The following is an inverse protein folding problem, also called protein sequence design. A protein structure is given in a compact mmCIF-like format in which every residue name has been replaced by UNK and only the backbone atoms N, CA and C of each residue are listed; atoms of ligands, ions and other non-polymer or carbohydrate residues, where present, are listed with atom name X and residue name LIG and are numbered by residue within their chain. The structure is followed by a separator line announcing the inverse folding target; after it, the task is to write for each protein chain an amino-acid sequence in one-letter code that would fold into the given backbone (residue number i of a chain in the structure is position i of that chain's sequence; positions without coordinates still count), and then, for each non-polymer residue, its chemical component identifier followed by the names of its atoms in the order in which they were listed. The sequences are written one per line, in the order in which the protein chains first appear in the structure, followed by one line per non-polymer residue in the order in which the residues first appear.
data_IF_800485860327
#
_entry.id   IF_800485860327
#
_cell.length_a   1.000
_cell.length_b   1.000
_cell.length_c   1.000
_cell.angle_alpha   90.00
_cell.angle_beta   90.00
_cell.angle_gamma   90.00
#
_symmetry.space_group_name_H-M   'P 1'
#
loop_
_entity.id
_entity.type
_entity.pdbx_description
1 polymer ?
#
# COMPACT_ATOMS: atom_id res chain seq x y z
N UNK A 1 31.92 24.47 0.49
CA UNK A 1 31.48 23.29 -0.76
C UNK A 1 29.58 23.77 -0.31
N UNK A 2 28.89 24.21 -1.62
CA UNK A 2 27.24 24.14 -1.46
C UNK A 2 26.62 22.54 -1.11
N UNK A 3 25.94 22.03 -0.19
CA UNK A 3 25.34 21.33 0.74
C UNK A 3 24.13 20.58 -0.84
N UNK A 4 24.60 19.59 -1.05
CA UNK A 4 23.68 19.54 -2.31
C UNK A 4 22.54 19.14 -2.15
N UNK A 5 21.55 19.64 -2.87
CA UNK A 5 19.87 19.08 -2.57
C UNK A 5 19.83 17.96 -2.50
N UNK A 6 18.47 17.64 -1.34
CA UNK A 6 18.36 15.99 -1.23
C UNK A 6 17.34 16.13 -2.89
N UNK A 7 17.24 14.50 -3.55
CA UNK A 7 16.15 14.68 -4.47
C UNK A 7 15.36 13.63 -3.81
N UNK A 8 14.27 13.61 -3.56
CA UNK A 8 13.30 12.21 -2.87
C UNK A 8 12.38 12.40 -3.75
N UNK A 9 12.31 10.82 -4.34
CA UNK A 9 11.13 9.96 -5.47
C UNK A 9 10.07 9.88 -3.80
N UNK A 10 9.29 11.13 -3.78
CA UNK A 10 8.04 10.70 -2.98
C UNK A 10 6.64 9.76 -2.94
N UNK A 11 6.60 9.05 -4.32
CA UNK A 11 5.78 7.85 -4.53
C UNK A 11 6.52 6.91 -4.64
N UNK A 12 6.67 5.88 -4.37
CA UNK A 12 7.44 4.41 -5.01
C UNK A 12 6.58 3.62 -4.35
N UNK A 13 6.59 2.09 -5.46
CA UNK A 13 6.18 0.77 -4.44
C UNK A 13 7.52 -0.44 -4.53
N UNK A 14 7.42 -1.42 -3.64
CA UNK A 14 8.48 -2.58 -3.78
C UNK A 14 7.52 -3.49 -3.73
N UNK A 15 7.89 -4.50 -4.51
CA UNK A 15 7.33 -6.08 -4.37
C UNK A 15 7.97 -7.00 -3.86
N UNK A 16 8.15 -7.57 -3.23
CA UNK A 16 8.72 -9.14 -2.28
C UNK A 16 9.28 -9.58 -3.59
N UNK A 17 10.28 -10.39 -3.41
CA UNK A 17 11.07 -11.14 -4.03
C UNK A 17 9.85 -12.60 -3.97
N UNK A 18 9.98 -13.11 -5.34
CA UNK A 18 8.85 -14.31 -5.31
C UNK A 18 9.33 -15.48 -3.82
N UNK A 19 10.67 -15.91 -3.77
CA UNK A 19 10.90 -16.71 -2.48
C UNK A 19 10.80 -16.00 -0.93
N UNK A 20 10.24 -14.51 -0.77
CA UNK A 20 9.44 -13.74 0.64
C UNK A 20 8.21 -14.23 0.39
N UNK A 21 7.97 -14.33 -0.44
CA UNK A 21 5.76 -14.61 0.05
C UNK A 21 6.15 -15.46 0.42
N UNK A 22 4.92 -15.26 1.70
CA UNK A 22 4.35 -16.66 2.05
C UNK A 22 4.20 -18.05 1.61
N UNK A 23 4.16 -18.64 1.41
CA UNK A 23 3.70 -20.13 0.75
C UNK A 23 1.91 -19.95 0.91
N UNK A 24 1.43 -19.53 2.02
CA UNK A 24 -0.05 -19.55 2.38
C UNK A 24 -0.62 -18.69 1.37
N UNK A 25 0.14 -17.38 1.01
CA UNK A 25 -0.60 -16.80 0.36
C UNK A 25 -0.74 -17.01 -1.45
N UNK A 26 0.10 -17.74 -1.29
CA UNK A 26 -0.16 -18.39 -2.83
C UNK A 26 -1.12 -19.32 -2.87
N UNK A 27 -1.48 -20.59 -2.26
CA UNK A 27 -1.45 -21.55 -1.74
C UNK A 27 -3.48 -20.76 -2.32
N UNK A 28 -3.76 -19.61 -1.06
CA UNK A 28 -4.86 -19.44 -0.95
C UNK A 28 -5.52 -18.03 -2.18
N UNK A 29 -4.45 -18.05 -3.31
CA UNK A 29 -4.29 -16.98 -4.29
C UNK A 29 -4.54 -15.67 -4.23
N UNK A 30 -4.04 -14.97 -2.67
CA UNK A 30 -3.86 -13.63 -2.18
C UNK A 30 -3.08 -13.07 -3.21
N UNK A 31 -2.16 -13.57 -2.83
CA UNK A 31 -0.85 -12.81 -3.96
C UNK A 31 0.54 -13.38 -3.48
N UNK A 32 0.98 -13.42 -5.44
CA UNK A 32 2.42 -13.59 -5.24
C UNK A 32 2.85 -13.22 -6.67
N UNK A 33 4.22 -13.35 -6.78
CA UNK A 33 4.79 -12.90 -8.14
C UNK A 33 5.41 -14.04 -8.59
N UNK A 34 5.16 -14.12 -9.84
CA UNK A 34 6.09 -15.54 -10.38
C UNK A 34 7.31 -15.68 -10.71
N UNK A 35 7.82 -17.02 -10.60
CA UNK A 35 9.52 -16.67 -10.55
C UNK A 35 9.93 -16.24 -11.63
N UNK A 36 9.51 -16.00 -12.92
CA UNK A 36 10.39 -15.14 -13.42
C UNK A 36 10.44 -13.75 -13.25
N UNK A 37 9.93 -12.81 -11.96
CA UNK A 37 9.40 -11.49 -11.81
C UNK A 37 8.96 -10.98 -13.06
N UNK A 38 8.05 -11.07 -13.61
CA UNK A 38 6.96 -11.10 -14.67
C UNK A 38 5.58 -10.25 -14.75
N UNK A 39 4.74 -11.18 -13.43
CA UNK A 39 4.04 -11.09 -12.84
C UNK A 39 3.82 -11.21 -12.07
N UNK A 40 2.59 -9.89 -11.07
CA UNK A 40 1.97 -10.19 -9.83
C UNK A 40 0.63 -10.47 -10.22
N UNK A 41 0.34 -11.58 -9.42
CA UNK A 41 -1.16 -12.55 -9.32
C UNK A 41 -1.71 -12.79 -8.66
N UNK A 42 -3.10 -12.93 -8.43
CA UNK A 42 -3.95 -13.30 -7.53
C UNK A 42 -5.02 -14.46 -7.95
N UNK A 43 -5.21 -15.06 -7.63
CA UNK A 43 -6.63 -15.95 -7.82
C UNK A 43 -6.42 -15.76 -9.82
N UNK A 44 -7.45 -15.49 -10.39
CA UNK A 44 -7.44 -15.25 -11.68
C UNK A 44 -7.25 -13.93 -12.39
N UNK A 45 -6.79 -12.92 -11.29
CA UNK A 45 -6.38 -11.67 -12.07
C UNK A 45 -4.61 -11.91 -11.80
N UNK A 46 -4.29 -10.99 -13.15
CA UNK A 46 -2.20 -10.93 -13.36
C UNK A 46 -2.05 -9.55 -13.98
N UNK A 47 -0.66 -9.36 -13.28
CA UNK A 47 -0.50 -7.83 -14.00
C UNK A 47 0.85 -8.18 -14.18
N UNK A 48 1.49 -7.46 -15.80
CA UNK A 48 2.54 -7.66 -15.79
C UNK A 48 3.71 -6.34 -14.99
N UNK A 49 4.63 -6.43 -14.58
CA UNK A 49 5.52 -6.08 -13.56
C UNK A 49 6.83 -5.28 -14.62
N UNK A 50 6.11 -4.29 -14.71
CA UNK A 50 6.39 -3.41 -15.86
C UNK A 50 7.87 -3.16 -16.15
N UNK A 51 8.60 -2.94 -14.52
CA UNK A 51 10.08 -2.84 -15.28
C UNK A 51 10.94 -3.00 -13.81
N UNK A 52 11.97 -3.39 -13.48
CA UNK A 52 12.84 -4.32 -12.53
C UNK A 52 12.71 -3.83 -11.41
N UNK A 53 12.95 -2.42 -11.40
CA UNK A 53 13.00 -1.54 -10.38
C UNK A 53 11.89 -1.65 -9.07
N UNK A 54 10.74 -2.58 -9.66
CA UNK A 54 9.99 -2.78 -8.42
C UNK A 54 10.56 -3.81 -7.47
N UNK A 55 11.65 -4.30 -7.45
CA UNK A 55 12.23 -5.22 -6.87
C UNK A 55 13.69 -4.80 -6.04
N UNK A 56 13.77 -4.45 -4.91
CA UNK A 56 14.63 -3.82 -3.75
C UNK A 56 16.18 -3.81 -4.26
N UNK A 57 16.85 -4.72 -4.79
CA UNK A 57 17.80 -4.70 -5.79
C UNK A 57 18.28 -3.77 -6.90
N UNK A 58 17.61 -4.39 -7.67
CA UNK A 58 17.24 -2.73 -8.89
C UNK A 58 16.63 -2.06 -8.35
N UNK A 59 15.83 -1.74 -7.28
CA UNK A 59 15.25 -0.43 -7.20
C UNK A 59 16.28 0.86 -6.66
N UNK A 60 17.87 0.20 -5.91
CA UNK A 60 18.59 0.90 -5.10
C UNK A 60 19.80 1.14 -6.64
N UNK A 61 20.02 0.69 -7.55
CA UNK A 61 20.52 0.32 -8.64
C UNK A 61 19.98 1.62 -9.64
N UNK A 62 18.47 1.81 -9.63
CA UNK A 62 17.96 2.56 -10.82
C UNK A 62 18.12 3.86 -9.61
N UNK A 63 17.70 3.93 -8.55
CA UNK A 63 18.11 5.13 -7.82
C UNK A 63 19.08 5.64 -7.98
N UNK A 64 20.21 4.85 -7.54
CA UNK A 64 21.87 5.72 -8.24
C UNK A 64 21.51 5.89 -9.46
N UNK A 65 21.30 5.23 -10.48
CA UNK A 65 21.72 5.81 -11.62
C UNK A 65 20.44 6.58 -12.41
N UNK A 66 19.76 7.26 -11.37
CA UNK A 66 18.67 8.67 -11.63
C UNK A 66 19.15 9.50 -10.34
N UNK A 67 20.24 9.20 -9.97
CA UNK A 67 20.42 10.17 -8.76
C UNK A 67 19.07 10.67 -7.79
N UNK A 68 18.66 10.19 -6.99
CA UNK A 68 17.82 9.55 -6.38
C UNK A 68 18.20 8.95 -5.20
N UNK A 69 18.33 10.18 -4.08
CA UNK A 69 18.64 10.06 -2.47
C UNK A 69 17.66 9.82 -1.94
N UNK A 70 16.80 9.34 -2.34
CA UNK A 70 15.72 8.72 -0.96
C UNK A 70 14.61 8.50 -1.65
N UNK A 71 13.91 7.36 -1.51
CA UNK A 71 12.49 6.79 -2.04
C UNK A 71 11.69 6.87 -0.73
N UNK A 72 10.08 7.22 -0.79
CA UNK A 72 8.78 6.73 -0.17
C UNK A 72 8.66 5.97 -0.74
N UNK A 73 8.29 4.65 -0.05
CA UNK A 73 7.68 3.05 -0.37
C UNK A 73 6.30 3.15 -0.23
N UNK A 74 5.55 3.34 -0.72
CA UNK A 74 4.17 3.17 -0.12
C UNK A 74 3.77 1.76 -0.44
N UNK A 75 2.78 1.26 0.46
CA UNK A 75 2.14 -0.31 0.22
C UNK A 75 1.90 -0.38 -1.49
N UNK A 76 1.50 -1.62 -1.67
CA UNK A 76 0.68 -2.59 -2.64
C UNK A 76 -0.84 -2.39 -2.63
N UNK A 77 -0.97 -2.13 -3.40
CA UNK A 77 -2.56 -1.82 -3.07
C UNK A 77 -3.76 -3.40 -3.41
N UNK A 78 -2.60 -4.58 -3.73
CA UNK A 78 -2.91 -5.64 -4.04
C UNK A 78 -3.51 -6.50 -2.49
N UNK A 79 -2.96 -5.95 -1.23
CA UNK A 79 -2.14 -6.51 -0.15
C UNK A 79 -2.87 -5.14 0.97
N UNK A 80 -4.21 -4.37 0.75
CA UNK A 80 -4.93 -3.50 1.15
C UNK A 80 -6.45 -4.53 2.32
N UNK A 81 -6.18 -5.87 1.56
CA UNK A 81 -7.38 -6.63 2.38
C UNK A 81 -8.71 -6.89 1.94
N UNK A 82 -8.86 -6.24 0.91
CA UNK A 82 -10.44 -5.82 0.59
C UNK A 82 -10.87 -7.28 -0.01
N UNK A 83 -11.84 -7.46 0.61
CA UNK A 83 -12.72 -8.76 -0.02
C UNK A 83 -11.85 -10.27 0.68
N UNK A 84 -10.71 -10.36 1.49
CA UNK A 84 -10.11 -11.25 2.36
C UNK A 84 -11.27 -11.27 3.42
N UNK A 85 -10.89 -12.29 4.30
CA UNK A 85 -11.49 -13.02 5.66
C UNK A 85 -10.72 -12.47 6.54
N UNK A 86 -11.34 -12.18 7.46
CA UNK A 86 -10.61 -11.37 8.75
C UNK A 86 -9.13 -12.38 8.84
N UNK A 87 -9.16 -13.02 9.27
CA UNK A 87 -7.73 -13.99 9.31
C UNK A 87 -6.52 -13.86 8.51
N UNK A 88 -6.78 -14.09 7.17
CA UNK A 88 -6.14 -13.63 5.84
C UNK A 88 -6.16 -12.36 5.87
N UNK A 89 -6.81 -11.40 5.94
CA UNK A 89 -6.45 -10.29 5.90
C UNK A 89 -5.47 -9.57 6.73
N UNK A 90 -5.69 -10.23 8.15
CA UNK A 90 -4.80 -9.94 9.27
C UNK A 90 -3.10 -10.58 8.56
N UNK A 91 -2.92 -11.69 8.51
CA UNK A 91 -2.20 -12.33 7.82
C UNK A 91 -1.20 -11.20 6.68
N UNK A 92 -2.18 -10.87 5.68
CA UNK A 92 -1.30 -10.24 4.50
C UNK A 92 -0.99 -8.52 5.04
N UNK A 93 -1.83 -8.28 5.67
CA UNK A 93 -1.15 -7.02 6.20
C UNK A 93 -0.21 -6.82 6.54
N UNK A 94 -0.23 -8.15 8.10
CA UNK A 94 1.09 -8.15 8.78
C UNK A 94 2.61 -8.22 7.73
N UNK A 95 2.41 -9.33 6.70
CA UNK A 95 3.06 -9.79 5.93
C UNK A 95 3.50 -8.58 5.27
N UNK A 96 3.38 -7.78 5.07
CA UNK A 96 3.49 -6.56 3.96
C UNK A 96 4.02 -5.27 4.99
N UNK A 97 3.42 -4.75 6.24
CA UNK A 97 4.15 -4.20 7.10
C UNK A 97 5.21 -4.45 7.89
N UNK A 98 5.61 -5.60 7.88
CA UNK A 98 7.23 -6.40 8.39
C UNK A 98 7.91 -6.52 6.96
N UNK A 99 7.56 -6.87 5.71
CA UNK A 99 8.26 -6.38 4.77
C UNK A 99 8.96 -4.94 4.64
N UNK A 100 7.69 -3.91 4.62
CA UNK A 100 8.27 -2.96 4.40
C UNK A 100 8.86 -1.45 5.81
N UNK A 101 8.80 -2.33 7.07
CA UNK A 101 9.46 -2.11 8.01
C UNK A 101 11.01 -2.72 8.16
N UNK A 102 11.23 -4.01 7.75
CA UNK A 102 12.64 -4.71 7.28
C UNK A 102 13.35 -3.67 6.30
N UNK A 103 12.25 -3.41 5.17
CA UNK A 103 13.41 -2.85 3.52
C UNK A 103 14.06 -1.52 4.54
N UNK A 104 13.39 -0.30 5.03
CA UNK A 104 13.36 0.69 6.57
C UNK A 104 14.32 0.46 7.12
N UNK A 105 14.32 -0.65 7.83
CA UNK A 105 15.15 -0.76 8.95
C UNK A 105 16.24 -1.02 8.42
N UNK A 106 16.46 -1.73 7.48
CA UNK A 106 18.01 -2.62 6.82
C UNK A 106 18.58 -1.32 5.65
N UNK A 107 17.84 -0.36 5.11
CA UNK A 107 18.22 1.04 4.11
C UNK A 107 17.57 2.31 4.98
N UNK A 108 17.83 2.32 6.10
CA UNK A 108 17.09 3.51 6.92
C UNK A 108 17.42 5.48 5.94
N UNK A 109 18.34 5.88 5.35
CA UNK A 109 19.35 6.38 4.38
C UNK A 109 18.13 6.49 3.00
N UNK A 110 18.17 4.97 2.63
CA UNK A 110 17.29 5.39 1.41
C UNK A 110 16.42 5.16 1.27
N UNK A 111 15.35 4.38 2.15
CA UNK A 111 13.73 4.66 2.29
C UNK A 111 12.97 4.98 3.51
N UNK A 112 11.89 5.65 3.50
CA UNK A 112 11.08 5.62 4.07
C UNK A 112 9.76 4.86 3.56
N UNK A 113 9.35 4.02 4.89
CA UNK A 113 8.38 2.79 4.17
C UNK A 113 6.96 3.30 4.80
N UNK A 114 5.75 3.21 4.42
CA UNK A 114 4.59 2.89 4.74
C UNK A 114 4.07 1.66 5.22
N UNK A 115 3.14 1.44 6.19
CA UNK A 115 2.25 0.65 6.81
C UNK A 115 0.73 0.57 6.40
N UNK A 116 0.18 -0.33 6.23
CA UNK A 116 -1.19 -0.24 6.05
C UNK A 116 -2.25 -0.99 6.49
N UNK A 117 -3.30 -0.45 6.84
CA UNK A 117 -4.27 -1.31 7.87
C UNK A 117 -5.56 -1.24 7.27
N UNK A 118 -6.73 -1.96 7.15
CA UNK A 118 -7.95 -2.31 7.06
C UNK A 118 -8.69 -1.37 7.36
N UNK A 119 -9.64 -0.33 6.87
CA UNK A 119 -10.61 0.70 7.84
C UNK A 119 -11.93 -0.22 7.83
N UNK A 120 -12.20 -1.11 7.38
CA UNK A 120 -13.58 -1.93 7.56
C UNK A 120 -12.90 -2.86 9.04
N UNK A 121 -11.94 -2.41 9.39
CA UNK A 121 -11.60 -3.41 10.92
C UNK A 121 -10.88 -2.29 11.79
N UNK A 122 -11.61 -1.52 12.22
CA UNK A 122 -11.45 -0.11 12.91
C UNK A 122 -10.94 -0.91 14.11
N UNK A 123 -11.13 -1.27 15.35
CA UNK A 123 -10.53 -2.27 16.20
C UNK A 123 -8.93 -2.86 15.92
N UNK A 124 -8.82 -3.55 15.33
CA UNK A 124 -7.59 -4.38 14.40
C UNK A 124 -6.99 -3.39 13.77
N UNK A 125 -7.01 -2.16 13.06
CA UNK A 125 -6.14 -1.11 12.13
C UNK A 125 -5.64 -0.26 13.55
N UNK A 126 -6.47 -0.21 14.42
CA UNK A 126 -5.78 0.78 15.99
C UNK A 126 -4.53 0.11 16.54
N UNK A 127 -4.93 -1.46 16.84
CA UNK A 127 -3.95 -2.05 17.14
C UNK A 127 -2.51 -2.34 16.33
N UNK A 128 -2.78 -2.38 15.14
CA UNK A 128 -1.70 -2.58 13.98
C UNK A 128 -0.94 -1.05 13.70
N UNK A 129 -1.42 0.08 13.22
CA UNK A 129 -1.26 1.45 13.79
C UNK A 129 0.00 1.12 14.88
N UNK A 130 -0.77 0.80 16.47
CA UNK A 130 0.08 1.06 17.43
C UNK A 130 1.65 0.06 17.10
N UNK A 131 1.23 -1.23 16.31
CA UNK A 131 2.22 -2.20 16.57
C UNK A 131 3.60 -1.38 15.29
N UNK A 132 3.19 -1.11 14.71
CA UNK A 132 3.69 -0.36 13.00
C UNK A 132 4.55 0.93 14.10
N UNK A 133 3.67 1.30 14.64
CA UNK A 133 4.34 2.82 15.17
C UNK A 133 5.85 2.21 16.06
N UNK A 134 5.05 1.85 17.56
CA UNK A 134 5.68 1.56 18.75
C UNK A 134 6.72 0.72 18.66
N UNK A 135 6.67 -0.42 17.77
CA UNK A 135 7.52 -1.78 17.66
C UNK A 135 8.68 -1.53 16.29
N UNK A 136 7.78 -1.30 15.30
CA UNK A 136 8.41 -1.06 13.83
C UNK A 136 9.11 0.36 13.64
N UNK A 137 8.66 1.33 14.20
CA UNK A 137 9.23 2.66 14.31
C UNK A 137 9.13 3.06 12.52
N UNK A 138 7.62 2.89 11.57
CA UNK A 138 7.40 3.64 11.19
C UNK A 138 6.42 4.80 10.91
N UNK A 139 6.31 5.66 10.32
CA UNK A 139 6.11 6.70 10.53
C UNK A 139 4.67 7.43 9.37
N UNK A 140 4.51 6.56 8.24
CA UNK A 140 3.94 7.10 7.50
C UNK A 140 2.51 5.84 7.12
N UNK A 141 1.58 6.38 7.11
CA UNK A 141 -0.01 5.53 7.30
C UNK A 141 -0.15 5.40 5.71
N UNK A 142 -0.35 4.12 4.86
CA UNK A 142 -0.96 4.25 3.95
C UNK A 142 -2.07 3.57 3.87
N UNK A 143 -3.55 4.84 2.90
CA UNK A 143 -5.04 3.99 3.76
C UNK A 143 -5.39 3.99 2.30
N UNK A 144 -7.10 3.51 1.70
CA UNK A 144 -7.44 3.51 0.41
C UNK A 144 -8.41 4.73 0.75
N UNK A 145 -8.56 4.81 -0.62
CA UNK A 145 -10.02 6.17 -0.87
C UNK A 145 -11.26 5.41 -0.57
N UNK A 146 -11.32 4.40 -0.87
CA UNK A 146 -12.29 3.47 -0.23
C UNK A 146 -11.91 1.87 -0.11
N UNK A 147 -12.55 1.12 0.96
CA UNK A 147 -12.49 0.43 1.26
C UNK A 147 -14.29 -0.55 1.75
N UNK A 148 -13.93 -1.80 1.24
CA UNK A 148 -15.57 -2.94 1.88
C UNK A 148 -15.45 -2.83 3.02
N UNK A 149 -16.92 -2.44 3.41
CA UNK A 149 -17.15 -3.12 4.86
C UNK A 149 -17.70 -4.62 5.25
N UNK A 150 -17.86 -4.88 6.29
CA UNK A 150 -17.97 -6.44 6.80
C UNK A 150 -19.05 -7.12 6.00
N UNK A 151 -20.10 -6.15 5.51
CA UNK A 151 -20.95 -6.80 4.38
C UNK A 151 -21.62 -6.78 2.81
N UNK A 152 -19.96 -5.90 2.39
CA UNK A 152 -19.70 -5.93 1.22
C UNK A 152 -19.69 -4.83 0.39
N UNK A 153 -20.63 -3.57 1.17
CA UNK A 153 -20.37 -2.24 0.91
C UNK A 153 -19.37 -1.72 0.43
N UNK A 154 -19.00 -0.69 -0.66
CA UNK A 154 -18.16 0.19 -0.64
C UNK A 154 -17.79 1.61 0.25
N UNK A 155 -17.30 2.13 1.13
CA UNK A 155 -17.01 2.81 1.62
C UNK A 155 -15.93 3.92 1.66
N UNK A 156 -16.50 5.38 1.63
CA UNK A 156 -15.14 6.37 1.29
C UNK A 156 -14.30 6.03 2.90
N UNK A 157 -12.90 6.59 2.98
CA UNK A 157 -12.07 6.52 3.82
C UNK A 157 -12.47 7.52 4.87
N UNK A 158 -12.64 8.48 4.77
CA UNK A 158 -13.17 9.84 5.41
C UNK A 158 -14.59 9.70 5.72
N UNK A 159 -14.63 8.84 6.66
CA UNK A 159 -16.39 8.27 7.36
C UNK A 159 -16.31 8.66 9.10
N UNK A 160 -17.57 8.75 9.49
CA UNK A 160 -16.82 8.64 11.10
C UNK A 160 -17.03 7.40 11.78
N UNK A 161 -16.92 6.18 11.28
CA UNK A 161 -16.57 5.49 11.48
C UNK A 161 -15.10 5.37 11.51
N UNK A 162 -14.56 5.39 10.65
CA UNK A 162 -12.93 5.79 10.97
C UNK A 162 -12.32 7.04 11.40
N UNK A 163 -12.97 7.55 11.97
CA UNK A 163 -12.69 8.55 13.12
C UNK A 163 -11.45 8.56 14.12
N UNK A 164 -11.66 7.04 14.87
CA UNK A 164 -10.21 6.56 15.58
C UNK A 164 -9.52 6.30 15.25
N UNK A 165 -9.24 5.90 13.52
CA UNK A 165 -7.97 5.52 12.92
C UNK A 165 -7.32 7.17 12.32
N UNK A 166 -7.97 8.22 12.22
CA UNK A 166 -7.48 9.69 12.38
C UNK A 166 -7.08 9.91 13.92
N UNK A 167 -7.17 9.85 14.43
CA UNK A 167 -7.56 10.30 15.90
C UNK A 167 -5.94 9.96 16.15
N UNK A 168 -5.92 8.33 16.18
CA UNK A 168 -4.62 7.66 16.31
C UNK A 168 -3.53 7.74 15.76
N UNK A 169 -3.59 8.11 14.37
CA UNK A 169 -3.05 8.77 13.41
C UNK A 169 -2.27 10.13 13.73
N UNK A 170 -3.27 11.36 14.05
CA UNK A 170 -2.70 12.46 14.71
C UNK A 170 -2.27 12.58 16.11
N UNK A 171 -2.31 11.52 17.18
CA UNK A 171 -1.62 11.22 18.07
C UNK A 171 -0.36 11.22 17.83
N UNK A 172 -0.07 10.01 17.03
CA UNK A 172 1.57 9.82 16.59
C UNK A 172 2.24 10.89 15.30
N UNK A 173 1.10 11.44 15.19
CA UNK A 173 1.99 12.75 13.64
C UNK A 173 2.38 11.64 12.81
N UNK A 174 1.58 11.04 12.44
CA UNK A 174 2.12 9.86 11.48
C UNK A 174 1.39 11.09 10.01
N UNK A 175 2.42 10.82 9.25
CA UNK A 175 1.93 10.96 7.48
C UNK A 175 1.22 10.20 7.17
N UNK A 176 0.12 11.15 6.98
CA UNK A 176 -1.13 9.92 5.68
C UNK A 176 -0.74 9.91 4.41
N UNK A 177 -0.55 9.06 3.67
CA UNK A 177 -1.25 8.70 2.00
C UNK A 177 -2.08 8.01 1.61
N UNK A 178 -3.30 8.67 0.68
CA UNK A 178 -4.60 8.14 0.77
C UNK A 178 -4.28 7.49 -1.12
N UNK A 179 -4.48 6.19 -1.37
CA UNK A 179 -4.52 5.61 -2.35
C UNK A 179 -5.54 5.09 -3.39
N UNK A 180 -5.87 5.35 -4.05
CA UNK A 180 -6.95 5.04 -5.27
C UNK A 180 -7.00 3.64 -5.56
N UNK A 181 -7.67 2.31 -5.45
CA UNK A 181 -7.59 1.53 -5.73
C UNK A 181 -8.68 0.32 -6.04
N UNK A 182 -8.99 -0.99 -6.41
CA UNK A 182 -10.04 -1.39 -6.94
C UNK A 182 -10.78 -0.97 -7.83
N UNK A 183 -10.67 0.17 -8.44
CA UNK A 183 -11.87 0.91 -9.04
C UNK A 183 -12.61 -0.31 -9.89
N UNK A 184 -12.29 -1.13 -10.48
CA UNK A 184 -12.82 -2.44 -11.49
C UNK A 184 -13.48 -3.11 -10.74
N UNK A 185 -13.70 -2.98 -9.51
CA UNK A 185 -14.52 -4.02 -8.25
C UNK A 185 -16.01 -3.38 -7.67
N UNK A 186 -16.14 -2.09 -8.04
CA UNK A 186 -17.01 -1.24 -8.23
C UNK A 186 -17.62 0.07 -9.07
N UNK A 187 -17.04 0.11 -10.00
CA UNK A 187 -17.23 0.69 -11.17
C UNK A 187 -17.75 -0.39 -12.22
N UNK A 188 -19.23 -0.50 -12.88
CA UNK A 188 -19.52 -1.52 -13.61
C UNK A 188 -19.12 -1.42 -15.04
N UNK A 189 -18.23 -1.37 -15.38
CA UNK A 189 -17.69 -0.51 -16.74
C UNK A 189 -16.49 -1.98 -17.35
N UNK A 190 -16.34 -1.94 -18.73
CA UNK A 190 -15.72 -2.79 -18.68
C UNK A 190 -14.26 -1.80 -18.94
N UNK A 191 -13.28 -2.64 -18.25
CA UNK A 191 -11.77 -2.19 -18.40
C UNK A 191 -10.79 -2.18 -20.09
N UNK A 192 -11.29 -0.87 -20.48
CA UNK A 192 -10.93 -0.49 -21.85
C UNK A 192 -9.85 0.53 -21.86
N UNK A 193 -8.88 0.37 -22.74
CA UNK A 193 -8.18 1.85 -23.16
C UNK A 193 -7.64 2.42 -21.63
N UNK A 194 -6.95 1.65 -20.79
CA UNK A 194 -6.72 2.17 -19.31
C UNK A 194 -7.72 2.96 -18.35
N UNK A 195 -8.71 3.01 -18.91
CA UNK A 195 -9.71 4.19 -18.28
C UNK A 195 -9.88 3.90 -17.17
N UNK A 196 -9.92 3.01 -15.95
CA UNK A 196 -9.49 2.70 -14.79
C UNK A 196 -8.54 3.40 -13.89
N UNK A 197 -7.53 3.56 -14.81
CA UNK A 197 -5.91 3.75 -13.97
C UNK A 197 -6.24 5.53 -14.68
N UNK A 198 -6.33 6.04 -15.49
CA UNK A 198 -6.52 7.06 -16.36
C UNK A 198 -7.76 7.90 -15.79
N UNK A 199 -9.04 7.37 -15.79
CA UNK A 199 -10.18 8.27 -15.31
C UNK A 199 -10.65 7.81 -13.84
N UNK A 200 -10.49 6.34 -13.73
CA UNK A 200 -11.25 6.35 -11.99
C UNK A 200 -10.90 6.22 -10.89
N UNK A 201 -9.29 6.26 -10.58
CA UNK A 201 -8.95 6.61 -9.95
C UNK A 201 -8.59 7.80 -9.78
N UNK A 202 -8.34 9.03 -10.18
CA UNK A 202 -8.34 9.84 -10.32
C UNK A 202 -9.56 10.54 -9.69
N UNK A 203 -10.75 10.02 -10.20
CA UNK A 203 -12.26 10.32 -9.88
C UNK A 203 -12.34 9.86 -8.34
N UNK A 204 -11.94 8.66 -8.08
CA UNK A 204 -12.18 7.82 -6.71
C UNK A 204 -11.56 9.06 -5.68
N UNK A 205 -10.09 9.85 -5.80
CA UNK A 205 -9.05 10.53 -5.40
C UNK A 205 -10.08 11.71 -5.16
N UNK A 206 -10.33 11.92 -6.07
CA UNK A 206 -12.16 13.55 -6.33
C UNK A 206 -12.73 13.62 -5.19
N UNK A 207 -13.40 12.33 -5.09
CA UNK A 207 -14.84 11.86 -4.37
C UNK A 207 -13.96 11.67 -3.05
N UNK A 208 -12.94 10.62 -2.79
CA UNK A 208 -12.65 10.58 -1.10
C UNK A 208 -11.93 12.27 -0.22
N UNK A 209 -11.55 13.47 -1.43
CA UNK A 209 -11.39 14.44 -1.11
C UNK A 209 -12.52 15.35 -0.93
N UNK A 210 -13.27 14.95 -1.68
CA UNK A 210 -14.96 15.81 -1.20
C UNK A 210 -14.93 15.51 0.00
N UNK A 211 -15.37 14.49 0.83
CA UNK A 211 -15.61 14.14 2.39
C UNK A 211 -14.54 14.57 3.19
N UNK A 212 -13.21 15.11 2.85
CA UNK A 212 -12.12 15.42 3.69
C UNK A 212 -12.59 16.91 4.16
N UNK A 213 -13.33 16.71 5.27
CA UNK A 213 -13.78 17.72 6.01
C UNK A 213 -13.01 18.26 7.10
N UNK A 214 -11.89 18.85 6.73
CA UNK A 214 -10.94 19.82 7.74
C UNK A 214 -11.53 20.91 8.71
#
# INVERSE_FOLDING_TARGET
MSKRKLRINGHSHLLPYPEDIPQFMKDKGIFWVDKDRKFMLQKDWSRPVTDSSFFLDEKLAWMEHNNIDHAVVLNLSQLYGNGLRVEEMKQALRFQNDFNAKVQRDHPSKFTTGFVVHPGFVRGACWEIERCVEELGMQLLCLPTHYMDTIGTWRCIFDEENEPIFELANKYKLAIEIHPYDGEKFIKLENTSWRFHLIWMLAQCADAYHFLTL
#
